data_IF_575491127395
#
_entry.id   IF_575491127395
#
_cell.length_a   1.000
_cell.length_b   1.000
_cell.length_c   1.000
_cell.angle_alpha   90.00
_cell.angle_beta   90.00
_cell.angle_gamma   90.00
#
_symmetry.space_group_name_H-M   'P 1'
#
loop_
_entity.id
_entity.type
_entity.pdbx_description
1 polymer ?
#
# COMPACT_ATOMS: atom_id res chain seq x y z
N UNK A 1 11.29 -12.12 -8.75
CA UNK A 1 10.76 -12.51 -9.76
C UNK A 1 11.78 -12.06 -11.15
N UNK A 2 11.97 -12.64 -12.13
CA UNK A 2 12.87 -12.57 -13.26
C UNK A 2 12.25 -12.91 -14.32
N UNK A 3 11.34 -12.13 -15.13
CA UNK A 3 10.60 -12.29 -16.78
C UNK A 3 11.59 -12.78 -17.08
N UNK A 4 11.07 -13.90 -17.84
CA UNK A 4 11.65 -14.95 -18.95
C UNK A 4 11.16 -13.66 -20.44
N UNK A 5 11.96 -13.61 -21.50
CA UNK A 5 11.67 -13.53 -22.96
C UNK A 5 12.54 -14.58 -23.85
N UNK A 6 11.67 -14.88 -25.08
CA UNK A 6 12.11 -15.41 -25.91
C UNK A 6 13.56 -14.55 -26.55
N UNK A 7 13.67 -15.19 -27.78
CA UNK A 7 14.88 -14.76 -28.37
C UNK A 7 14.37 -13.58 -29.08
N UNK A 8 12.74 -13.32 -29.47
CA UNK A 8 12.50 -12.23 -30.35
C UNK A 8 11.98 -10.66 -29.08
N UNK A 9 12.55 -11.26 -27.41
CA UNK A 9 12.16 -10.04 -26.55
C UNK A 9 10.67 -10.42 -26.15
N UNK A 10 9.91 -11.06 -26.89
CA UNK A 10 8.66 -11.63 -26.33
C UNK A 10 8.21 -12.06 -24.71
N UNK A 11 7.33 -11.74 -24.22
CA UNK A 11 7.70 -12.39 -22.44
C UNK A 11 6.82 -13.40 -22.55
N UNK A 12 7.51 -14.46 -22.15
CA UNK A 12 6.94 -16.12 -22.04
C UNK A 12 6.53 -17.07 -20.67
N UNK A 13 7.18 -15.86 -19.74
CA UNK A 13 6.53 -15.80 -18.16
C UNK A 13 7.64 -15.65 -17.29
N UNK A 14 7.64 -15.76 -15.88
CA UNK A 14 8.42 -15.47 -15.07
C UNK A 14 8.84 -16.65 -13.89
N UNK A 15 10.23 -16.92 -13.91
CA UNK A 15 10.90 -17.42 -12.93
C UNK A 15 11.26 -17.03 -11.75
N UNK A 16 10.75 -17.58 -10.25
CA UNK A 16 11.17 -16.94 -8.97
C UNK A 16 12.69 -17.58 -9.12
N UNK A 17 13.72 -16.42 -8.76
CA UNK A 17 14.71 -16.55 -8.19
C UNK A 17 15.08 -15.69 -7.01
N UNK A 18 15.63 -16.62 -5.40
CA UNK A 18 16.06 -15.94 -4.15
C UNK A 18 17.60 -15.62 -4.62
N UNK A 19 17.49 -14.90 -4.33
CA UNK A 19 18.84 -14.00 -4.34
C UNK A 19 19.48 -14.02 -2.90
N UNK A 20 18.88 -13.74 -1.90
CA UNK A 20 19.20 -13.94 -0.40
C UNK A 20 18.50 -15.27 0.05
N UNK A 21 19.14 -16.17 1.59
CA UNK A 21 18.53 -17.19 1.60
C UNK A 21 18.03 -18.58 0.32
N UNK A 22 17.51 -19.29 1.48
CA UNK A 22 17.23 -20.36 0.21
C UNK A 22 15.91 -20.15 -0.52
N UNK A 23 15.56 -21.26 -1.61
CA UNK A 23 14.07 -20.41 -2.07
C UNK A 23 13.11 -20.75 -1.37
N UNK A 24 13.01 -22.08 -0.97
CA UNK A 24 12.17 -22.48 0.10
C UNK A 24 11.52 -21.59 1.11
N UNK A 25 12.80 -21.50 1.63
CA UNK A 25 12.69 -20.28 3.48
C UNK A 25 11.75 -18.93 2.68
N UNK A 26 12.68 -18.84 1.80
CA UNK A 26 11.81 -17.40 0.91
C UNK A 26 9.97 -17.28 0.54
N UNK A 27 9.70 -18.53 -0.28
CA UNK A 27 8.81 -18.81 -0.61
C UNK A 27 7.78 -19.20 0.71
N UNK A 28 8.55 -19.16 1.69
CA UNK A 28 7.50 -19.75 2.87
C UNK A 28 7.22 -18.47 3.94
N UNK A 29 8.17 -17.90 3.72
CA UNK A 29 8.55 -16.07 4.19
C UNK A 29 6.91 -15.19 3.82
N UNK A 30 7.33 -14.80 2.12
CA UNK A 30 6.95 -13.88 1.45
C UNK A 30 5.90 -14.80 0.57
N UNK A 31 5.67 -15.78 0.39
CA UNK A 31 5.12 -15.86 -0.79
C UNK A 31 5.84 -16.22 -2.07
N UNK A 32 5.00 -17.28 -3.31
CA UNK A 32 5.49 -17.05 -4.78
C UNK A 32 5.81 -15.43 -5.30
N UNK A 33 5.26 -14.51 -4.34
CA UNK A 33 5.82 -12.93 -5.43
C UNK A 33 5.55 -11.73 -4.23
N UNK A 34 6.73 -10.80 -4.37
CA UNK A 34 6.80 -9.86 -3.90
C UNK A 34 5.93 -8.46 -4.64
N UNK A 35 5.10 -9.18 -5.43
CA UNK A 35 4.19 -7.73 -6.23
C UNK A 35 3.07 -6.59 -5.57
N UNK A 36 3.03 -7.50 -4.07
CA UNK A 36 2.26 -6.77 -3.34
C UNK A 36 2.83 -5.64 -2.60
N UNK A 37 4.11 -6.18 -2.01
CA UNK A 37 4.77 -5.44 -1.93
C UNK A 37 5.89 -4.24 -1.70
N UNK A 38 6.21 -4.47 -3.35
CA UNK A 38 6.72 -3.96 -4.68
C UNK A 38 5.65 -2.91 -4.76
N UNK A 39 4.25 -3.10 -4.78
CA UNK A 39 3.15 -2.21 -5.15
C UNK A 39 3.21 -1.16 -3.80
N UNK A 40 2.60 -1.44 -2.56
CA UNK A 40 3.05 -0.86 -1.43
C UNK A 40 3.53 0.06 -1.81
N UNK A 41 5.71 -0.45 -1.91
CA UNK A 41 6.42 0.31 -1.66
C UNK A 41 6.57 1.37 -2.65
N UNK A 42 5.88 1.34 -3.95
CA UNK A 42 5.48 2.31 -5.09
C UNK A 42 4.58 3.55 -4.80
N UNK A 43 2.98 3.15 -4.20
CA UNK A 43 2.20 4.11 -3.26
C UNK A 43 3.00 4.83 -2.57
N UNK A 44 3.98 4.06 -1.86
CA UNK A 44 4.65 5.32 -0.19
C UNK A 44 5.71 6.06 -1.04
N UNK A 45 6.01 5.70 -1.80
CA UNK A 45 7.49 6.56 -2.59
C UNK A 45 6.53 7.93 -3.21
N UNK A 46 5.39 7.28 -3.97
CA UNK A 46 4.92 8.55 -4.51
C UNK A 46 3.98 9.89 -3.74
N UNK A 47 3.28 8.86 -2.28
CA UNK A 47 2.80 10.05 -1.26
C UNK A 47 3.68 10.49 -0.43
N UNK A 48 4.78 10.44 -0.59
CA UNK A 48 5.86 10.61 0.60
C UNK A 48 7.47 10.75 -0.09
N UNK A 49 7.56 12.14 -0.59
CA UNK A 49 9.05 12.12 -1.44
C UNK A 49 10.31 12.07 -0.62
N UNK A 50 10.02 11.79 0.91
CA UNK A 50 11.54 11.29 1.92
C UNK A 50 11.82 10.31 1.20
N UNK A 51 10.84 9.07 1.13
CA UNK A 51 11.37 7.59 0.69
C UNK A 51 11.87 7.75 -1.08
N UNK A 52 11.80 8.64 -1.59
CA UNK A 52 12.34 8.63 -3.07
C UNK A 52 13.94 8.71 -2.51
N UNK A 53 14.70 7.81 -3.44
CA UNK A 53 16.32 7.65 -4.31
C UNK A 53 16.25 9.56 -4.36
N UNK A 54 17.42 9.83 -3.65
CA UNK A 54 18.53 10.98 -3.92
C UNK A 54 17.19 12.33 -3.83
N UNK A 55 16.36 12.41 -2.76
CA UNK A 55 15.61 13.33 -2.37
C UNK A 55 16.09 14.30 -1.83
N UNK A 56 15.61 15.17 -2.28
CA UNK A 56 16.35 16.99 -1.38
C UNK A 56 14.99 16.94 -0.33
N UNK A 57 13.97 16.16 -0.20
CA UNK A 57 13.01 16.37 0.95
C UNK A 57 13.15 15.49 1.85
N UNK A 58 14.35 14.50 2.21
CA UNK A 58 14.92 13.94 2.99
C UNK A 58 15.04 14.80 4.59
N UNK A 59 14.27 13.64 5.61
CA UNK A 59 14.06 14.01 7.23
C UNK A 59 15.69 13.78 7.43
N UNK A 60 15.71 15.05 8.51
CA UNK A 60 17.49 14.99 9.30
C UNK A 60 17.24 14.29 10.56
N UNK A 61 16.21 13.54 11.28
CA UNK A 61 15.76 13.38 12.05
C UNK A 61 14.90 12.25 11.74
N UNK A 62 15.00 11.00 12.55
CA UNK A 62 14.80 9.67 12.48
C UNK A 62 13.16 10.24 12.42
N UNK A 63 12.67 10.73 13.94
CA UNK A 63 11.36 10.92 14.24
C UNK A 63 10.44 11.29 13.29
N UNK A 64 10.91 12.65 12.53
CA UNK A 64 10.14 13.15 11.41
C UNK A 64 10.14 12.25 10.24
N UNK A 65 10.99 11.68 10.22
CA UNK A 65 10.91 10.48 9.27
C UNK A 65 9.68 9.46 9.24
N UNK A 66 9.63 8.80 10.58
CA UNK A 66 8.96 7.69 11.43
C UNK A 66 7.68 8.62 11.10
N UNK A 67 6.95 9.77 11.60
CA UNK A 67 6.05 10.22 11.80
C UNK A 67 5.46 10.76 10.06
N UNK A 68 6.18 11.10 9.25
CA UNK A 68 5.96 11.25 7.79
C UNK A 68 5.73 9.82 6.84
N UNK A 69 5.86 8.93 7.56
CA UNK A 69 5.67 6.92 6.92
C UNK A 69 3.99 7.08 7.47
N UNK A 70 4.03 7.11 8.94
CA UNK A 70 2.81 7.14 9.28
C UNK A 70 1.42 7.77 9.18
N UNK A 71 1.91 9.38 8.70
CA UNK A 71 1.17 9.97 8.37
C UNK A 71 0.67 9.67 6.96
N UNK A 72 1.41 9.06 5.84
CA UNK A 72 1.08 8.51 4.53
C UNK A 72 0.25 7.10 4.59
N UNK A 73 0.69 5.98 5.37
CA UNK A 73 0.16 4.99 5.30
C UNK A 73 -0.92 5.12 6.41
N UNK A 74 -1.33 6.12 7.44
CA UNK A 74 -2.44 6.13 8.04
C UNK A 74 -3.83 6.96 6.83
N UNK A 75 -3.35 8.35 5.88
CA UNK A 75 -4.36 8.61 5.40
C UNK A 75 -4.62 7.95 3.93
N UNK A 76 -3.63 6.39 3.42
CA UNK A 76 -3.55 6.03 2.64
C UNK A 76 -5.03 4.76 2.78
N UNK A 77 -4.77 4.34 3.81
CA UNK A 77 -5.61 3.36 4.11
C UNK A 77 -6.85 4.08 5.77
N UNK A 78 -7.26 5.62 5.93
CA UNK A 78 -7.85 5.78 6.66
C UNK A 78 -9.02 6.94 5.75
N UNK A 79 -8.19 7.58 5.04
CA UNK A 79 -8.71 8.78 4.63
C UNK A 79 -9.15 8.45 3.47
N UNK A 80 -8.31 7.93 2.62
CA UNK A 80 -8.22 8.02 0.85
C UNK A 80 -9.12 6.74 0.67
N UNK A 81 -10.25 7.21 -0.13
CA UNK A 81 -11.55 6.34 -0.87
C UNK A 81 -10.77 5.54 -2.53
N UNK A 82 -10.59 4.32 -2.41
CA UNK A 82 -9.74 3.68 -3.87
C UNK A 82 -11.18 3.07 -4.80
N UNK A 83 -10.73 3.08 -5.95
CA UNK A 83 -12.43 3.17 -6.60
C UNK A 83 -11.63 1.22 -6.90
N UNK A 84 -11.22 0.71 -6.75
CA UNK A 84 -11.16 -0.70 -6.90
C UNK A 84 -11.95 -1.33 -5.63
N UNK A 85 -12.51 -0.38 -4.59
CA UNK A 85 -12.84 -0.81 -3.49
C UNK A 85 -13.95 -0.51 -3.02
N UNK A 86 -14.38 0.06 -3.61
CA UNK A 86 -15.90 0.96 -3.90
C UNK A 86 -16.94 -0.47 -3.88
N UNK A 87 -18.36 -0.13 -3.59
CA UNK A 87 -19.18 -1.21 -3.24
C UNK A 87 -20.46 -0.67 -4.27
N UNK A 88 -20.72 -1.54 -4.73
CA UNK A 88 -22.27 -1.49 -5.87
C UNK A 88 -23.04 -1.28 -4.76
N UNK A 89 -24.15 -0.07 -5.24
CA UNK A 89 -25.04 0.19 -4.44
C UNK A 89 -26.54 0.08 -5.12
N UNK A 90 -27.18 -0.23 -4.54
CA UNK A 90 -28.76 -0.78 -4.85
C UNK A 90 -29.75 -0.89 -3.82
N UNK A 91 -29.73 0.72 -3.78
CA UNK A 91 -30.79 1.22 -3.12
C UNK A 91 -32.17 2.21 -3.51
N UNK A 92 -31.91 2.18 -4.40
CA UNK A 92 -33.00 2.83 -5.36
C UNK A 92 -32.41 4.21 -6.37
N UNK A 93 -31.11 4.70 -5.31
CA UNK A 93 -30.42 6.15 -5.72
C UNK A 93 -29.60 5.97 -7.19
N UNK A 94 -29.30 7.62 -7.80
CA UNK A 94 -28.69 7.72 -8.65
C UNK A 94 -27.09 7.24 -8.38
N UNK A 95 -26.87 6.93 -7.64
CA UNK A 95 -25.35 6.00 -6.96
C UNK A 95 -25.43 5.24 -7.41
N UNK A 96 -24.27 5.00 -7.84
CA UNK A 96 -23.96 3.38 -8.27
C UNK A 96 -22.75 2.98 -7.63
N UNK A 97 -21.93 3.19 -7.20
CA UNK A 97 -21.11 3.37 -5.90
C UNK A 97 -21.10 4.20 -4.63
N UNK A 98 -20.48 3.54 -3.72
CA UNK A 98 -19.94 3.88 -2.03
C UNK A 98 -19.12 3.94 -2.44
N UNK A 99 -17.95 5.06 -2.05
CA UNK A 99 -16.71 4.63 -1.24
C UNK A 99 -15.82 4.12 -0.39
N UNK A 100 -15.10 3.37 -0.65
CA UNK A 100 -14.50 2.62 0.43
C UNK A 100 -13.20 2.92 0.44
N UNK A 101 -12.24 2.85 2.01
CA UNK A 101 -11.27 3.00 2.39
C UNK A 101 -10.40 1.56 2.32
N UNK A 102 -9.40 1.17 3.00
CA UNK A 102 -8.89 0.09 3.03
C UNK A 102 -9.21 -0.30 4.54
N UNK A 103 -9.25 0.49 5.04
CA UNK A 103 -9.29 0.29 6.88
C UNK A 103 -10.79 -0.18 6.52
N UNK A 104 -11.77 0.37 6.26
CA UNK A 104 -12.74 -0.14 5.99
C UNK A 104 -13.26 -1.38 5.41
N UNK A 105 -12.50 -1.65 4.47
CA UNK A 105 -12.14 -3.66 3.50
C UNK A 105 -12.23 -4.05 4.67
N UNK A 106 -10.74 -3.76 5.42
CA UNK A 106 -10.60 -4.87 6.66
C UNK A 106 -11.60 -4.35 7.91
N UNK A 107 -12.15 -4.24 7.63
CA UNK A 107 -12.98 -4.05 9.18
C UNK A 107 -12.49 -3.22 10.33
N UNK A 108 -11.63 -2.32 10.04
CA UNK A 108 -11.27 -1.58 11.45
C UNK A 108 -11.76 0.03 11.78
N UNK A 109 -12.52 0.36 10.75
CA UNK A 109 -13.49 1.40 10.99
C UNK A 109 -14.75 1.09 9.99
N UNK A 110 -15.87 1.90 10.53
CA UNK A 110 -16.93 1.67 9.84
C UNK A 110 -17.47 2.81 8.47
N UNK A 111 -16.30 3.89 8.79
CA UNK A 111 -16.49 5.41 7.86
C UNK A 111 -15.42 5.85 7.51
N UNK A 112 -14.94 6.93 6.04
CA UNK A 112 -13.43 7.39 6.04
C UNK A 112 -13.54 8.50 7.06
N UNK A 113 -12.25 8.35 7.13
CA UNK A 113 -12.09 9.48 8.33
C UNK A 113 -11.78 10.20 7.43
N UNK A 114 -11.85 11.53 8.40
CA UNK A 114 -11.12 12.91 8.25
C UNK A 114 -9.72 13.15 8.48
N UNK A 115 -8.78 14.36 8.03
CA UNK A 115 -7.92 14.26 8.67
C UNK A 115 -7.43 14.77 9.89
N UNK A 116 -8.37 15.79 10.06
CA UNK A 116 -8.80 16.21 11.42
C UNK A 116 -9.38 15.20 12.50
N UNK A 117 -9.66 13.94 12.49
CA UNK A 117 -9.93 12.94 13.41
C UNK A 117 -8.35 12.05 13.28
N UNK A 118 -7.89 11.90 12.45
CA UNK A 118 -6.86 10.96 12.52
C UNK A 118 -5.97 11.89 13.29
N UNK A 119 -5.92 13.48 13.44
CA UNK A 119 -4.71 14.30 14.09
C UNK A 119 -5.17 14.25 15.48
N UNK A 120 -6.53 14.00 16.07
CA UNK A 120 -7.55 14.08 16.96
C UNK A 120 -7.54 12.82 17.92
N UNK A 121 -7.66 11.92 17.24
CA UNK A 121 -7.86 10.18 17.86
C UNK A 121 -6.65 10.22 18.36
N UNK A 122 -6.86 9.57 20.06
CA UNK A 122 -5.85 9.37 20.58
C UNK A 122 -5.72 7.28 20.57
N UNK A 123 -4.71 6.98 20.06
CA UNK A 123 -4.97 4.98 20.44
C UNK A 123 -5.17 5.02 21.62
N UNK A 124 -5.82 4.06 22.40
CA UNK A 124 -5.71 3.39 23.30
C UNK A 124 -4.95 1.92 23.25
N UNK A 125 -3.98 2.01 24.14
CA UNK A 125 -3.32 0.71 24.37
C UNK A 125 -3.99 -0.34 24.94
N UNK A 126 -4.37 -1.15 24.04
CA UNK A 126 -5.15 -2.30 24.26
C UNK A 126 -4.46 -3.68 25.42
#
# INVERSE_FOLDING_TARGET
MVKQRDEHGRFEGVKLRAIFGTKAEVIELLGESTAYIERSNLTSRLFNSRQVRKTLAFSKDIEAYRAAAAWEDSYYNLIRPHKSMRLSVQDGSPRKWSPRTPAMAAGLTDHIWTVKELLTTIPLRC
#
